data_IF_634914134237
#
_entry.id   IF_634914134237
#
_cell.length_a   1.000
_cell.length_b   1.000
_cell.length_c   1.000
_cell.angle_alpha   90.00
_cell.angle_beta   90.00
_cell.angle_gamma   90.00
#
_symmetry.space_group_name_H-M   'P 1'
#
loop_
_entity.id
_entity.type
_entity.pdbx_description
1 polymer ?
#
# COMPACT_ATOMS: atom_id res chain seq x y z
N UNK A 1 -21.45 62.36 6.21
CA UNK A 1 -21.96 60.54 6.30
C UNK A 1 -20.93 59.16 5.62
N UNK A 2 -20.19 59.66 4.67
CA UNK A 2 -18.94 58.74 4.29
C UNK A 2 -17.57 58.29 4.94
N UNK A 3 -17.26 59.70 6.06
CA UNK A 3 -16.29 59.57 6.69
C UNK A 3 -16.38 58.77 8.08
N UNK A 4 -17.30 58.48 8.44
CA UNK A 4 -18.28 57.70 9.67
C UNK A 4 -18.38 56.10 9.18
N UNK A 5 -18.83 56.04 7.93
CA UNK A 5 -19.02 54.54 7.79
C UNK A 5 -17.62 54.03 7.31
N UNK A 6 -16.46 54.73 6.82
CA UNK A 6 -14.92 54.16 6.67
C UNK A 6 -14.41 53.74 8.51
N UNK A 7 -14.73 54.61 8.89
CA UNK A 7 -14.63 54.87 10.68
C UNK A 7 -15.02 53.61 11.64
N UNK A 8 -16.02 53.13 10.96
CA UNK A 8 -16.75 52.01 11.50
C UNK A 8 -16.42 50.62 10.67
N UNK A 9 -16.17 50.54 9.39
CA UNK A 9 -15.70 49.59 8.98
C UNK A 9 -14.32 48.97 9.55
N UNK A 10 -13.24 50.35 9.56
CA UNK A 10 -12.11 49.65 10.46
C UNK A 10 -12.05 49.20 11.60
N UNK A 11 -13.42 49.90 12.69
CA UNK A 11 -13.44 49.49 13.70
C UNK A 11 -13.52 47.49 14.03
N UNK A 12 -14.41 47.25 12.84
CA UNK A 12 -14.98 45.81 12.50
C UNK A 12 -13.74 44.86 12.00
N UNK A 13 -13.09 45.60 11.23
CA UNK A 13 -11.72 44.83 10.96
C UNK A 13 -10.85 44.99 12.37
N UNK A 14 -10.81 45.80 12.75
CA UNK A 14 -9.65 45.24 13.93
C UNK A 14 -10.48 44.28 15.04
N UNK A 15 -11.47 44.19 15.58
CA UNK A 15 -12.29 43.34 16.25
C UNK A 15 -12.05 41.98 15.98
N UNK A 16 -12.41 41.88 14.22
CA UNK A 16 -12.19 40.36 13.83
C UNK A 16 -11.34 39.92 13.71
N UNK A 17 -9.65 40.98 13.21
CA UNK A 17 -8.56 40.83 13.57
C UNK A 17 -7.79 39.69 14.78
N UNK A 18 -8.51 40.56 15.83
CA UNK A 18 -8.21 40.63 17.58
C UNK A 18 -8.62 39.04 17.80
N UNK A 19 -9.81 38.51 17.13
CA UNK A 19 -10.38 37.53 17.77
C UNK A 19 -9.72 36.23 16.83
N UNK A 20 -9.05 36.22 15.74
CA UNK A 20 -8.36 35.37 15.29
C UNK A 20 -7.08 35.26 15.77
N UNK A 21 -6.04 36.14 16.03
CA UNK A 21 -4.63 36.35 16.96
C UNK A 21 -4.69 35.49 18.08
N UNK A 22 -5.96 35.35 18.94
CA UNK A 22 -6.18 34.85 20.32
C UNK A 22 -6.57 33.73 20.54
N UNK A 23 -7.02 32.83 19.17
CA UNK A 23 -6.99 31.17 19.25
C UNK A 23 -5.49 30.58 19.55
N UNK A 24 -4.78 30.76 20.12
CA UNK A 24 -3.54 29.87 20.73
C UNK A 24 -4.17 28.55 20.26
N UNK A 25 -3.94 28.04 18.85
CA UNK A 25 -3.93 25.98 18.54
C UNK A 25 -3.35 25.80 19.17
N UNK A 26 -3.97 25.28 20.73
CA UNK A 26 -3.41 23.66 21.87
C UNK A 26 -3.84 22.90 20.80
N UNK A 27 -3.19 22.73 19.12
CA UNK A 27 -3.31 21.24 18.78
C UNK A 27 -2.90 19.97 19.77
N UNK A 28 -3.96 19.96 20.69
CA UNK A 28 -4.18 18.78 21.53
C UNK A 28 -5.13 18.08 20.76
N UNK A 29 -5.37 17.25 19.48
CA UNK A 29 -5.60 16.60 19.34
C UNK A 29 -5.89 15.61 20.34
N UNK A 30 -6.94 15.26 20.39
CA UNK A 30 -6.80 13.59 21.84
C UNK A 30 -6.47 12.82 20.91
N UNK A 31 -5.42 12.16 21.52
CA UNK A 31 -4.62 11.24 21.44
C UNK A 31 -6.62 10.08 20.70
N UNK A 32 -6.46 9.72 19.39
CA UNK A 32 -7.24 8.68 19.46
C UNK A 32 -6.85 7.50 19.84
N UNK A 33 -7.44 6.81 21.10
CA UNK A 33 -7.52 5.78 21.59
C UNK A 33 -6.84 4.87 20.46
N UNK A 34 -5.44 4.50 21.12
CA UNK A 34 -4.91 3.34 19.99
C UNK A 34 -5.71 2.09 20.14
N UNK A 35 -6.57 1.37 18.93
CA UNK A 35 -7.70 0.84 19.37
C UNK A 35 -6.48 -1.00 19.71
N UNK A 36 -6.98 -0.85 21.15
CA UNK A 36 -6.57 -2.21 22.04
C UNK A 36 -6.31 -3.51 20.94
N UNK A 37 -5.25 -4.08 20.88
CA UNK A 37 -4.83 -5.48 19.98
C UNK A 37 -6.58 -6.29 20.32
N UNK A 38 -6.86 -6.85 18.90
CA UNK A 38 -8.44 -7.70 19.22
C UNK A 38 -7.71 -9.16 20.02
N UNK A 39 -8.67 -9.88 20.87
CA UNK A 39 -8.07 -11.33 21.25
C UNK A 39 -8.06 -12.28 19.81
N UNK A 40 -7.71 -13.62 20.07
CA UNK A 40 -7.63 -14.25 18.75
C UNK A 40 -9.61 -14.82 18.32
N UNK A 41 -10.22 -14.99 19.43
CA UNK A 41 -11.80 -15.03 19.40
C UNK A 41 -12.56 -13.72 18.83
N UNK A 42 -12.37 -12.36 19.30
CA UNK A 42 -12.91 -11.19 18.88
C UNK A 42 -12.15 -11.51 17.33
N UNK A 43 -11.43 -11.63 17.11
CA UNK A 43 -10.66 -11.48 15.20
C UNK A 43 -11.50 -12.75 14.48
N UNK A 44 -12.13 -13.63 15.22
CA UNK A 44 -12.31 -14.71 14.58
C UNK A 44 -14.23 -14.40 14.22
N UNK A 45 -14.19 -13.66 15.18
CA UNK A 45 -15.96 -13.21 15.49
C UNK A 45 -16.08 -12.38 14.66
N UNK A 46 -15.04 -11.27 14.17
CA UNK A 46 -15.26 -10.04 13.11
C UNK A 46 -14.79 -10.60 11.72
N UNK A 47 -14.26 -11.66 11.93
CA UNK A 47 -13.86 -12.47 10.34
C UNK A 47 -15.56 -13.11 10.03
N UNK A 48 -16.21 -13.87 11.09
CA UNK A 48 -17.36 -14.71 10.51
C UNK A 48 -18.49 -13.33 10.31
N UNK A 49 -18.16 -12.43 11.34
CA UNK A 49 -19.15 -11.05 10.67
C UNK A 49 -18.91 -10.82 9.14
N UNK A 50 -17.65 -10.54 8.96
CA UNK A 50 -17.39 -10.20 7.45
C UNK A 50 -17.57 -10.66 6.54
N UNK A 51 -17.54 -11.94 6.44
CA UNK A 51 -18.05 -13.35 6.05
C UNK A 51 -19.91 -13.03 5.64
N UNK A 52 -20.41 -12.61 6.11
CA UNK A 52 -21.37 -12.86 5.80
C UNK A 52 -22.36 -11.34 5.41
N UNK A 53 -21.37 -10.44 5.68
CA UNK A 53 -21.77 -9.41 4.57
C UNK A 53 -21.51 -9.70 2.90
N UNK A 54 -22.46 -8.58 2.69
CA UNK A 54 -22.33 -8.79 1.14
C UNK A 54 -20.68 -8.52 0.13
N UNK A 55 -19.97 -8.02 0.68
CA UNK A 55 -18.42 -8.03 0.08
C UNK A 55 -17.60 -9.36 0.82
N UNK A 56 -18.34 -9.92 1.61
CA UNK A 56 -17.21 -11.04 2.51
C UNK A 56 -18.47 -12.10 1.54
N UNK A 57 -19.57 -12.14 1.36
CA UNK A 57 -20.05 -13.20 0.27
C UNK A 57 -19.33 -13.29 -1.27
N UNK A 58 -19.29 -12.40 -1.64
CA UNK A 58 -18.58 -11.96 -2.85
C UNK A 58 -17.04 -12.11 -2.93
N UNK A 59 -16.72 -11.83 -1.80
CA UNK A 59 -15.20 -12.73 -1.84
C UNK A 59 -14.76 -14.19 -1.69
N UNK A 60 -16.21 -14.87 -1.17
CA UNK A 60 -15.80 -16.41 -0.69
C UNK A 60 -16.14 -17.29 -2.46
N UNK A 61 -17.08 -16.27 -3.31
CA UNK A 61 -17.67 -16.58 -4.65
C UNK A 61 -16.50 -16.24 -5.66
N UNK A 62 -15.73 -15.57 -4.80
CA UNK A 62 -14.53 -14.99 -6.12
C UNK A 62 -13.43 -16.08 -5.30
N UNK A 63 -13.31 -16.90 -3.93
CA UNK A 63 -12.26 -17.87 -3.81
C UNK A 63 -12.55 -19.16 -4.57
N UNK A 64 -13.72 -19.23 -4.93
CA UNK A 64 -14.09 -20.54 -5.29
C UNK A 64 -14.43 -20.38 -6.48
N UNK A 65 -14.02 -19.50 -7.26
CA UNK A 65 -13.73 -19.64 -9.13
C UNK A 65 -12.40 -19.64 -9.13
N UNK A 66 -12.20 -19.95 -10.38
CA UNK A 66 -11.49 -20.84 -11.55
C UNK A 66 -10.04 -19.57 -11.29
N UNK A 67 -10.85 -18.35 -11.29
CA UNK A 67 -9.49 -17.14 -11.25
C UNK A 67 -8.97 -17.19 -9.53
N UNK A 68 -9.73 -17.51 -8.61
CA UNK A 68 -9.26 -16.93 -7.51
C UNK A 68 -8.60 -18.41 -7.50
N UNK A 69 -9.05 -19.59 -7.62
CA UNK A 69 -7.69 -20.72 -7.01
C UNK A 69 -6.81 -20.39 -8.16
N UNK A 70 -6.40 -20.20 -9.31
CA UNK A 70 -5.64 -20.21 -10.21
C UNK A 70 -4.64 -18.38 -9.05
N UNK A 71 -4.92 -18.09 -8.47
CA UNK A 71 -4.62 -16.69 -7.74
C UNK A 71 -3.59 -17.65 -6.92
N UNK A 72 -4.22 -18.15 -5.53
CA UNK A 72 -4.47 -19.15 -4.87
C UNK A 72 -2.59 -20.02 -4.79
N UNK A 73 -2.98 -20.96 -6.10
CA UNK A 73 -2.18 -21.58 -6.70
C UNK A 73 -0.53 -20.97 -6.67
N UNK A 74 -0.69 -20.33 -7.26
CA UNK A 74 0.57 -18.97 -7.89
C UNK A 74 1.26 -18.79 -6.55
N UNK A 75 0.53 -17.95 -5.52
CA UNK A 75 0.91 -18.03 -4.04
C UNK A 75 1.86 -19.07 -3.65
N UNK A 76 0.87 -20.35 -3.55
CA UNK A 76 1.23 -21.37 -2.70
C UNK A 76 2.59 -21.57 -3.68
N UNK A 77 3.01 -21.28 -5.00
CA UNK A 77 4.59 -21.68 -5.38
C UNK A 77 5.69 -20.77 -5.29
N UNK A 78 5.07 -19.77 -4.52
CA UNK A 78 6.58 -18.84 -4.02
C UNK A 78 6.40 -19.10 -2.33
N UNK A 79 5.66 -19.27 -1.49
CA UNK A 79 5.12 -19.49 -0.55
C UNK A 79 6.89 -19.65 0.37
N UNK A 80 7.33 -21.09 0.08
CA UNK A 80 8.74 -21.08 0.73
C UNK A 80 9.94 -20.45 0.37
N UNK A 81 9.81 -19.51 -0.74
CA UNK A 81 10.81 -18.75 -1.32
C UNK A 81 10.33 -16.95 -0.34
N UNK A 82 9.38 -16.88 0.18
CA UNK A 82 8.77 -15.97 1.39
C UNK A 82 8.98 -16.47 2.62
N UNK A 83 9.03 -17.21 2.87
CA UNK A 83 9.38 -17.93 4.22
C UNK A 83 10.73 -17.99 4.55
N UNK A 84 11.57 -18.47 4.12
CA UNK A 84 13.40 -18.12 3.90
C UNK A 84 13.51 -17.04 3.37
N UNK A 85 13.05 -16.14 2.49
CA UNK A 85 13.20 -14.72 2.47
C UNK A 85 14.77 -14.78 1.25
N UNK A 86 14.19 -15.77 0.72
CA UNK A 86 15.31 -16.25 -0.21
C UNK A 86 15.01 -15.99 -1.49
N UNK A 87 16.41 -15.98 -2.26
CA UNK A 87 15.98 -15.15 -3.38
C UNK A 87 15.20 -15.96 -4.85
N UNK A 88 14.41 -15.19 -5.43
CA UNK A 88 13.32 -15.35 -6.55
C UNK A 88 14.07 -14.46 -7.78
N UNK A 89 14.11 -15.32 -8.76
CA UNK A 89 14.74 -15.65 -9.99
C UNK A 89 13.67 -14.36 -10.57
N UNK A 90 13.62 -13.61 -11.08
CA UNK A 90 12.15 -12.62 -12.00
C UNK A 90 12.69 -12.25 -12.88
N UNK A 91 12.17 -11.81 -14.14
CA UNK A 91 11.74 -11.23 -15.23
C UNK A 91 10.73 -9.62 -15.07
N UNK A 92 10.79 -9.05 -15.28
CA UNK A 92 9.97 -7.85 -15.67
C UNK A 92 8.90 -8.57 -16.99
N UNK A 93 7.69 -8.20 -16.52
CA UNK A 93 6.95 -8.27 -18.57
C UNK A 93 6.11 -7.45 -18.29
N UNK A 94 5.95 -6.59 -17.43
CA UNK A 94 5.54 -5.20 -17.92
C UNK A 94 5.85 -4.07 -16.93
N UNK A 95 5.78 -2.96 -17.21
CA UNK A 95 6.31 -1.79 -16.10
C UNK A 95 5.09 -0.95 -16.00
N UNK A 96 3.94 -1.42 -16.07
CA UNK A 96 2.92 -0.82 -15.92
C UNK A 96 2.04 -1.97 -14.99
N UNK A 97 0.99 -1.42 -14.28
CA UNK A 97 0.35 -2.78 -13.37
C UNK A 97 -1.15 -2.53 -13.73
N UNK A 98 -1.91 -3.95 -13.68
CA UNK A 98 -3.31 -3.68 -14.04
C UNK A 98 -4.14 -2.71 -14.55
N UNK A 99 -4.93 -2.19 -15.53
CA UNK A 99 -5.86 -1.05 -15.31
C UNK A 99 -6.56 -0.88 -14.38
N UNK A 100 -6.51 0.61 -14.04
CA UNK A 100 -7.21 0.48 -12.40
C UNK A 100 -6.45 0.15 -11.74
N UNK A 101 -5.61 -0.05 -11.64
CA UNK A 101 -4.64 -0.28 -9.76
C UNK A 101 -4.62 1.05 -9.17
N UNK A 102 -4.79 0.38 -7.93
CA UNK A 102 -4.53 1.81 -6.63
C UNK A 102 -3.16 1.37 -5.64
N UNK A 103 -2.71 0.58 -6.13
CA UNK A 103 -1.03 -0.36 -5.28
C UNK A 103 -0.09 0.59 -5.05
N UNK A 104 0.26 1.63 -5.49
CA UNK A 104 1.73 2.86 -5.87
C UNK A 104 2.52 2.08 -6.70
N UNK A 105 3.46 2.54 -6.71
CA UNK A 105 4.43 2.22 -7.71
C UNK A 105 4.72 0.69 -7.53
N UNK A 106 4.95 -0.02 -9.00
CA UNK A 106 4.88 -1.60 -9.21
C UNK A 106 5.11 -1.62 -10.30
N UNK A 107 5.33 -2.92 -10.82
CA UNK A 107 5.28 -3.84 -11.92
C UNK A 107 4.79 -5.14 -11.98
N UNK A 108 4.40 -5.96 -13.26
CA UNK A 108 4.51 -7.10 -13.36
C UNK A 108 6.00 -7.89 -13.77
N UNK A 109 6.02 -8.94 -13.17
CA UNK A 109 7.24 -9.92 -13.11
C UNK A 109 6.67 -11.34 -13.18
N UNK A 110 7.44 -12.02 -13.99
CA UNK A 110 7.16 -13.67 -14.06
C UNK A 110 8.47 -13.88 -12.68
N UNK A 111 7.94 -14.72 -12.14
CA UNK A 111 8.43 -15.72 -11.34
C UNK A 111 8.20 -17.27 -11.47
N UNK A 112 8.89 -18.37 -11.88
CA UNK A 112 8.72 -19.66 -11.58
C UNK A 112 7.31 -19.65 -13.31
N UNK A 113 7.39 -19.27 -13.74
CA UNK A 113 6.45 -19.40 -15.04
C UNK A 113 5.37 -18.74 -14.44
N UNK A 114 5.24 -18.27 -13.74
CA UNK A 114 4.15 -17.52 -13.09
C UNK A 114 3.98 -16.14 -13.05
N UNK A 115 2.70 -15.18 -13.36
CA UNK A 115 3.09 -13.46 -13.75
C UNK A 115 2.27 -13.06 -11.96
N UNK A 116 3.52 -11.73 -11.53
CA UNK A 116 2.98 -11.73 -10.02
C UNK A 116 2.80 -9.64 -10.68
N UNK A 117 2.09 -9.18 -9.23
CA UNK A 117 1.93 -7.96 -9.14
C UNK A 117 3.68 -7.86 -8.46
N UNK A 118 3.95 -7.11 -8.47
CA UNK A 118 5.11 -6.47 -7.48
C UNK A 118 5.31 -5.19 -7.39
N UNK A 119 4.81 -5.28 -5.97
CA UNK A 119 4.47 -3.47 -5.84
C UNK A 119 6.52 -3.11 -4.48
N UNK A 120 6.51 -1.79 -4.35
CA UNK A 120 7.74 -1.67 -3.87
C UNK A 120 7.37 -0.22 -2.86
N UNK A 121 7.41 -0.03 -1.31
CA UNK A 121 7.44 1.32 -0.79
C UNK A 121 8.44 1.64 -0.62
N UNK A 122 9.06 2.32 -1.78
CA UNK A 122 9.92 2.91 -2.30
C UNK A 122 10.06 4.76 -1.99
N UNK A 123 11.35 5.26 -1.21
CA UNK A 123 11.51 6.59 -1.55
C UNK A 123 11.78 7.13 -2.98
N UNK A 124 11.94 8.57 -2.65
CA UNK A 124 12.24 9.36 -4.21
C UNK A 124 13.20 8.76 -4.91
N UNK A 125 14.66 8.43 -4.09
CA UNK A 125 16.11 8.03 -4.83
C UNK A 125 15.61 6.89 -5.61
N UNK A 126 14.80 5.86 -4.45
CA UNK A 126 15.07 4.45 -4.88
C UNK A 126 14.24 4.51 -5.72
N UNK A 127 12.90 5.26 -6.19
CA UNK A 127 12.18 5.35 -7.47
C UNK A 127 12.72 5.62 -8.78
N UNK A 128 13.76 6.36 -8.60
CA UNK A 128 14.51 6.78 -9.93
C UNK A 128 15.19 5.56 -10.75
N UNK A 129 15.67 4.73 -9.82
CA UNK A 129 16.50 3.29 -9.93
C UNK A 129 15.77 2.66 -10.14
N UNK A 130 14.39 2.42 -9.62
CA UNK A 130 13.27 1.24 -10.29
C UNK A 130 12.67 1.99 -11.98
N UNK A 131 12.10 3.29 -12.11
CA UNK A 131 12.27 3.31 -13.16
C UNK A 131 13.22 3.39 -14.41
N UNK A 132 14.03 3.05 -13.77
CA UNK A 132 15.08 2.67 -15.06
C UNK A 132 14.95 0.84 -15.21
N UNK A 133 13.85 0.65 -14.78
CA UNK A 133 13.81 -1.07 -15.58
C UNK A 133 13.28 -0.99 -16.77
N UNK A 134 13.09 -2.15 -17.12
CA UNK A 134 12.87 -2.76 -18.71
C UNK A 134 12.03 -3.81 -18.47
N UNK A 135 11.31 -3.60 -20.10
CA UNK A 135 10.62 -5.29 -19.78
C UNK A 135 11.70 -6.14 -20.73
N UNK A 136 11.61 -7.56 -19.75
CA UNK A 136 12.96 -8.50 -20.20
C UNK A 136 13.89 -8.07 -19.46
N UNK A 137 14.33 -7.35 -18.30
CA UNK A 137 15.27 -7.60 -17.22
C UNK A 137 14.71 -8.59 -16.51
N UNK A 138 16.24 -9.00 -16.10
CA UNK A 138 16.42 -10.08 -15.28
C UNK A 138 16.90 -9.66 -13.93
N UNK A 139 16.17 -10.33 -13.18
CA UNK A 139 16.27 -9.48 -11.69
C UNK A 139 16.43 -10.36 -10.73
N UNK A 140 16.86 -10.45 -9.22
CA UNK A 140 16.83 -11.11 -8.13
C UNK A 140 16.18 -10.55 -7.43
N UNK A 141 14.84 -10.83 -6.99
CA UNK A 141 13.81 -10.35 -5.75
C UNK A 141 13.78 -10.95 -4.66
N UNK A 142 13.38 -10.50 -3.71
CA UNK A 142 12.91 -10.98 -2.02
C UNK A 142 12.09 -9.99 -1.65
N UNK A 143 10.94 -10.80 -1.40
CA UNK A 143 10.00 -10.59 -0.31
C UNK A 143 9.66 -11.90 0.76
N UNK A 144 8.84 -10.82 1.75
CA UNK A 144 8.28 -11.93 2.99
C UNK A 144 7.00 -11.72 2.61
N UNK A 145 6.00 -11.05 1.95
CA UNK A 145 4.64 -10.88 2.10
C UNK A 145 3.92 -11.27 0.74
N UNK A 146 3.37 -12.04 0.22
CA UNK A 146 1.85 -11.94 -0.59
C UNK A 146 0.95 -11.97 -0.29
N UNK A 147 -0.26 -11.02 -0.94
CA UNK A 147 -1.29 -10.44 -0.59
C UNK A 147 -2.43 -10.55 -2.06
N UNK A 148 -3.17 -11.30 -2.11
CA UNK A 148 -3.92 -11.13 -2.88
C UNK A 148 -5.50 -9.84 -2.98
N UNK A 149 -6.26 -9.87 -4.40
CA UNK A 149 -7.77 -9.14 -4.32
C UNK A 149 -8.34 -9.47 -5.64
N UNK A 150 -9.53 -9.81 -5.20
CA UNK A 150 -10.68 -10.10 -6.27
C UNK A 150 -10.59 -9.29 -7.25
N UNK A 151 -10.04 -7.92 -7.52
CA UNK A 151 -9.60 -7.06 -8.35
C UNK A 151 -8.87 -7.51 -9.47
N UNK A 152 -7.87 -8.10 -9.14
CA UNK A 152 -6.91 -8.51 -10.25
C UNK A 152 -6.63 -10.45 -10.19
N UNK A 153 -6.02 -10.96 -11.21
CA UNK A 153 -6.06 -12.29 -11.57
C UNK A 153 -4.61 -12.40 -11.24
N UNK A 154 -3.96 -11.88 -10.47
CA UNK A 154 -2.37 -11.93 -9.87
C UNK A 154 -2.17 -11.65 -8.67
N UNK A 155 -1.11 -12.79 -7.88
CA UNK A 155 -0.84 -12.15 -6.36
C UNK A 155 -0.34 -11.28 -6.52
N UNK A 156 0.09 -10.33 -5.54
CA UNK A 156 0.66 -9.09 -5.30
C UNK A 156 1.76 -9.16 -4.08
N UNK A 157 2.82 -9.37 -4.53
CA UNK A 157 4.47 -9.30 -3.70
C UNK A 157 4.59 -8.20 -3.70
N UNK A 158 5.00 -7.96 -2.21
CA UNK A 158 5.55 -6.32 -1.63
C UNK A 158 7.32 -7.56 -1.64
N UNK A 159 7.57 -6.26 -2.66
CA UNK A 159 9.39 -6.31 -2.39
C UNK A 159 9.99 -5.71 -1.60
N UNK A 160 11.40 -6.37 -1.35
CA UNK A 160 12.30 -5.92 0.06
C UNK A 160 13.41 -5.97 -0.14
N UNK A 161 13.58 -6.38 -1.50
CA UNK A 161 15.08 -6.02 -1.80
C UNK A 161 14.55 -6.75 -3.78
N UNK A 162 15.84 -5.64 -4.27
CA UNK A 162 15.86 -6.03 -5.95
C UNK A 162 17.25 -6.09 -6.40
N UNK A 163 17.84 -6.45 -6.84
CA UNK A 163 19.22 -6.76 -7.70
C UNK A 163 19.04 -6.84 -8.98
N UNK A 164 19.49 -6.44 -9.69
CA UNK A 164 19.97 -5.98 -11.62
C UNK A 164 21.09 -6.51 -11.77
N UNK A 165 21.55 -7.27 -12.50
CA UNK A 165 23.06 -7.25 -12.96
C UNK A 165 24.07 -7.00 -11.82
N UNK A 166 24.05 -7.64 -10.66
CA UNK A 166 24.85 -7.66 -9.44
C UNK A 166 24.67 -6.29 -8.75
N UNK A 167 24.21 -5.66 -9.03
CA UNK A 167 24.07 -4.26 -8.21
C UNK A 167 22.35 -3.99 -7.68
N UNK A 168 22.52 -3.80 -6.31
CA UNK A 168 20.83 -3.40 -5.54
C UNK A 168 20.48 -2.22 -6.37
N UNK A 169 19.42 -2.28 -6.78
CA UNK A 169 18.39 -1.09 -6.96
C UNK A 169 17.26 -0.97 -6.02
N UNK A 170 17.39 -1.56 -4.98
CA UNK A 170 16.24 -1.56 -4.14
C UNK A 170 15.97 -2.53 -3.17
N UNK A 171 16.03 -1.87 -2.01
CA UNK A 171 16.16 -2.41 -0.61
C UNK A 171 15.06 -1.11 0.69
N UNK A 172 13.85 -2.26 0.57
CA UNK A 172 13.12 -1.57 1.99
C UNK A 172 13.97 -1.20 2.94
N UNK A 173 13.59 -0.23 3.33
CA UNK A 173 14.11 0.30 4.27
C UNK A 173 12.76 0.13 5.77
N UNK A 174 13.25 -0.42 6.39
CA UNK A 174 12.09 -0.41 7.88
C UNK A 174 11.80 0.90 8.10
N UNK A 175 10.22 0.93 8.67
CA UNK A 175 9.77 2.40 8.83
C UNK A 175 10.23 2.30 10.35
N UNK A 176 10.75 3.41 10.84
CA UNK A 176 11.34 3.35 12.32
C UNK A 176 10.02 3.59 13.51
N UNK A 177 8.93 3.47 12.87
CA UNK A 177 7.44 3.82 13.66
C UNK A 177 6.58 2.33 13.79
N UNK A 178 7.01 1.40 13.22
CA UNK A 178 6.76 0.03 13.21
C UNK A 178 6.13 0.02 15.16
N UNK A 179 5.16 -0.06 15.13
CA UNK A 179 4.16 -0.58 16.54
C UNK A 179 5.55 -2.13 17.30
#
# INVERSE_FOLDING_TARGET
>A
MKKVIYALILLLVVVSGLVFANRGYKNETPGKPTPKPLCAAEKNAAMKAWEATPEGIKFKEWEASPAGKKVYAAEANIMKHLTDSSNMEAVVTSLSLPPGSRLGFGVMMRINDEDYIVTFDADKSQLEQLHGLKVNDKLILRSRSVSHAPKYAYPIVSGDYVERDNKVIYKRIPRKDGC
#
